data_IF_380074888351
#
_entry.id   IF_380074888351
#
_cell.length_a   1.000
_cell.length_b   1.000
_cell.length_c   1.000
_cell.angle_alpha   90.00
_cell.angle_beta   90.00
_cell.angle_gamma   90.00
#
_symmetry.space_group_name_H-M   'P 1'
#
loop_
_entity.id
_entity.type
_entity.pdbx_description
1 polymer ?
#
# COMPACT_ATOMS: atom_id res chain seq x y z
N UNK A 1 -9.24 -46.18 61.57
CA UNK A 1 -7.40 -45.85 61.67
C UNK A 1 -6.63 -45.50 60.44
N UNK A 2 -6.45 -44.31 59.86
CA UNK A 2 -6.00 -43.51 58.74
C UNK A 2 -4.46 -43.94 59.02
N UNK A 3 -3.69 -44.87 57.92
CA UNK A 3 -2.32 -45.58 58.55
C UNK A 3 -1.82 -44.41 57.45
N UNK A 4 -1.06 -43.97 58.04
CA UNK A 4 0.06 -42.53 57.35
C UNK A 4 1.00 -43.84 56.81
N UNK A 5 1.25 -44.35 55.51
CA UNK A 5 2.51 -44.76 55.21
C UNK A 5 2.69 -43.68 54.32
N UNK A 6 4.41 -43.58 55.03
CA UNK A 6 5.35 -42.24 55.18
C UNK A 6 6.17 -42.81 53.37
N UNK A 7 6.10 -41.74 52.79
CA UNK A 7 6.64 -41.44 51.48
C UNK A 7 8.55 -41.78 51.63
N UNK A 8 8.59 -42.87 50.81
CA UNK A 8 10.26 -43.70 50.65
C UNK A 8 10.87 -42.54 49.96
N UNK A 9 12.47 -41.92 50.77
CA UNK A 9 13.03 -40.91 49.98
C UNK A 9 13.37 -41.55 48.84
N UNK A 10 13.26 -42.45 48.19
CA UNK A 10 13.65 -43.31 46.55
C UNK A 10 12.72 -43.00 46.16
N UNK A 11 11.31 -42.81 46.30
CA UNK A 11 10.00 -42.47 45.33
C UNK A 11 10.03 -40.60 45.24
N UNK A 12 10.12 -39.86 46.32
CA UNK A 12 10.50 -38.40 46.35
C UNK A 12 11.60 -38.14 45.05
N UNK A 13 12.84 -38.81 45.06
CA UNK A 13 13.66 -38.63 44.28
C UNK A 13 13.12 -39.23 42.52
N UNK A 14 12.17 -40.30 42.52
CA UNK A 14 12.30 -40.72 41.11
C UNK A 14 11.26 -39.64 40.79
N UNK A 15 10.20 -39.21 41.65
CA UNK A 15 9.01 -38.31 41.23
C UNK A 15 9.97 -36.83 40.89
N UNK A 16 10.85 -36.62 41.54
CA UNK A 16 12.07 -35.18 40.74
C UNK A 16 12.54 -35.09 39.59
N UNK A 17 13.08 -37.01 39.46
CA UNK A 17 13.63 -37.18 38.23
C UNK A 17 12.46 -37.11 37.06
N UNK A 18 11.59 -38.07 37.37
CA UNK A 18 10.62 -37.95 35.94
C UNK A 18 9.88 -36.80 35.99
N UNK A 19 9.85 -35.56 37.11
CA UNK A 19 9.54 -34.26 36.70
C UNK A 19 11.04 -33.40 35.73
N UNK A 20 12.00 -33.85 36.07
CA UNK A 20 12.99 -33.38 35.12
C UNK A 20 13.04 -34.13 33.76
N UNK A 21 12.74 -34.56 33.68
CA UNK A 21 12.71 -35.03 32.51
C UNK A 21 11.18 -34.91 31.52
N UNK A 22 10.12 -34.68 31.98
CA UNK A 22 8.60 -33.91 31.39
C UNK A 22 9.01 -32.96 31.44
N UNK A 23 9.71 -31.80 32.49
CA UNK A 23 9.93 -30.52 32.13
C UNK A 23 11.11 -30.24 31.19
N UNK A 24 12.07 -31.16 30.88
CA UNK A 24 12.71 -30.82 29.58
C UNK A 24 12.36 -30.79 27.84
N UNK A 25 11.23 -31.70 28.15
CA UNK A 25 10.90 -32.31 26.87
C UNK A 25 9.23 -30.65 26.32
N UNK A 26 8.80 -30.44 27.87
CA UNK A 26 7.90 -29.46 27.92
C UNK A 26 8.28 -28.20 27.63
N UNK A 27 9.55 -27.37 28.08
CA UNK A 27 10.35 -26.25 27.65
C UNK A 27 10.73 -26.26 26.04
N UNK A 28 11.50 -27.41 25.57
CA UNK A 28 11.59 -27.70 24.03
C UNK A 28 10.01 -27.28 23.28
N UNK A 29 9.39 -28.02 23.47
CA UNK A 29 7.78 -27.47 23.01
C UNK A 29 7.48 -26.37 22.49
N UNK A 30 7.31 -25.76 23.93
CA UNK A 30 7.21 -24.41 24.33
C UNK A 30 7.84 -23.64 23.64
N UNK A 31 9.09 -23.74 23.73
CA UNK A 31 10.06 -22.94 22.51
C UNK A 31 9.69 -22.73 20.68
N UNK A 32 9.17 -24.21 20.83
CA UNK A 32 9.44 -24.20 19.03
C UNK A 32 7.69 -23.90 18.65
N UNK A 33 7.03 -23.60 19.83
CA UNK A 33 5.68 -23.23 19.52
C UNK A 33 5.64 -21.90 19.59
N UNK A 34 6.40 -21.07 20.35
CA UNK A 34 6.70 -19.68 20.90
C UNK A 34 7.23 -19.28 19.66
N UNK A 35 8.36 -19.60 18.84
CA UNK A 35 9.32 -19.45 17.49
C UNK A 35 8.24 -19.67 15.88
N UNK A 36 6.89 -20.43 15.98
CA UNK A 36 5.92 -20.48 15.27
C UNK A 36 5.30 -19.53 15.67
N UNK A 37 4.79 -18.86 16.26
CA UNK A 37 3.60 -17.49 17.20
C UNK A 37 4.82 -16.71 16.18
N UNK A 38 5.49 -16.61 16.92
CA UNK A 38 6.84 -15.10 16.10
C UNK A 38 6.85 -14.92 14.59
N UNK A 39 7.03 -16.26 14.20
CA UNK A 39 7.09 -16.19 12.91
C UNK A 39 6.07 -15.91 12.08
N UNK A 40 4.87 -16.48 12.74
CA UNK A 40 3.38 -16.36 11.89
C UNK A 40 2.89 -14.78 12.09
N UNK A 41 3.16 -14.28 13.38
CA UNK A 41 2.61 -12.99 13.71
C UNK A 41 3.83 -11.94 12.74
N UNK A 42 5.03 -11.69 12.56
CA UNK A 42 6.02 -11.31 11.72
C UNK A 42 5.56 -10.78 10.40
N UNK A 43 4.71 -12.07 9.88
CA UNK A 43 4.45 -12.05 8.35
C UNK A 43 3.12 -11.30 8.25
N UNK A 44 1.99 -11.24 9.27
CA UNK A 44 0.69 -10.70 9.47
C UNK A 44 1.50 -9.12 9.43
N UNK A 45 2.18 -9.00 10.21
CA UNK A 45 2.64 -7.54 10.81
C UNK A 45 3.30 -6.80 8.87
N UNK A 46 4.25 -7.94 8.33
CA UNK A 46 5.08 -7.69 7.52
C UNK A 46 3.58 -6.99 5.94
N UNK A 47 2.62 -7.58 6.16
CA UNK A 47 1.28 -7.51 5.20
C UNK A 47 0.41 -6.33 5.67
N UNK A 48 0.66 -5.83 6.75
CA UNK A 48 -0.01 -4.59 7.54
C UNK A 48 0.82 -3.72 6.92
N UNK A 49 2.19 -3.70 7.14
CA UNK A 49 3.48 -2.80 6.83
C UNK A 49 3.15 -2.45 4.98
N UNK A 50 2.80 -3.63 4.20
CA UNK A 50 2.86 -3.36 2.88
C UNK A 50 1.04 -2.69 2.48
N UNK A 51 0.50 -3.05 2.96
CA UNK A 51 -0.88 -2.19 3.06
C UNK A 51 -0.89 -1.01 3.38
N UNK A 52 -0.20 -0.15 4.37
CA UNK A 52 0.05 0.66 4.74
C UNK A 52 0.92 1.51 3.89
N UNK A 53 1.99 1.08 3.23
CA UNK A 53 2.54 1.56 1.96
C UNK A 53 2.16 1.64 0.95
N UNK A 54 1.41 0.65 0.32
CA UNK A 54 1.11 0.36 -1.47
C UNK A 54 -0.67 0.33 -0.95
N UNK A 55 -1.48 0.19 0.12
CA UNK A 55 -2.75 0.47 -0.36
C UNK A 55 -3.24 -1.16 0.17
N UNK A 56 -4.44 -1.59 0.54
CA UNK A 56 -5.25 -2.79 0.06
C UNK A 56 -6.03 -3.04 -1.06
N UNK A 57 -5.23 -3.98 -1.64
CA UNK A 57 -6.17 -4.21 -3.29
C UNK A 57 -7.11 -4.65 -3.27
N UNK A 58 -8.38 -5.04 -2.08
CA UNK A 58 -9.33 -5.58 -1.82
C UNK A 58 -10.42 -4.51 -1.17
N UNK A 59 -9.88 -2.77 -1.09
CA UNK A 59 -10.54 -2.08 -0.65
C UNK A 59 -11.33 -1.38 -2.08
N UNK A 60 -12.35 -0.87 -2.11
CA UNK A 60 -13.38 -0.58 -3.39
C UNK A 60 -14.32 0.65 -2.73
N UNK A 61 -14.46 1.72 -3.46
CA UNK A 61 -15.18 2.85 -3.38
C UNK A 61 -15.60 2.77 -4.80
N UNK A 62 -17.14 3.11 -4.98
CA UNK A 62 -17.73 3.26 -6.10
C UNK A 62 -17.42 2.26 -7.61
N UNK A 63 -16.86 1.16 -6.99
CA UNK A 63 -16.29 0.09 -8.40
C UNK A 63 -14.91 -0.07 -8.43
N UNK A 64 -14.21 1.31 -8.23
CA UNK A 64 -12.91 1.36 -7.77
C UNK A 64 -11.98 0.87 -6.52
N UNK A 65 -10.70 0.68 -7.08
CA UNK A 65 -10.30 0.28 -5.69
C UNK A 65 -9.54 2.03 -5.13
N UNK A 66 -10.03 2.08 -3.77
CA UNK A 66 -9.80 3.28 -3.16
C UNK A 66 -8.48 3.61 -2.29
N UNK A 67 -8.44 2.48 -2.04
CA UNK A 67 -7.05 2.40 -0.89
C UNK A 67 -5.54 2.15 -1.80
N UNK A 68 -4.95 3.22 -1.20
CA UNK A 68 -3.45 3.25 -1.84
C UNK A 68 -2.16 3.37 -0.98
N UNK A 69 -2.38 3.54 0.38
CA UNK A 69 -1.51 3.48 1.06
C UNK A 69 -0.73 5.10 1.10
N UNK A 70 0.47 4.66 1.72
CA UNK A 70 1.14 6.12 1.62
C UNK A 70 1.78 6.56 0.20
N UNK A 71 2.05 5.35 -0.32
CA UNK A 71 2.55 6.18 -1.72
C UNK A 71 1.36 6.44 -2.91
N UNK A 72 0.12 6.11 -2.22
CA UNK A 72 -0.86 6.88 -3.46
C UNK A 72 -0.89 8.11 -2.87
N UNK A 73 -0.75 8.16 -2.20
CA UNK A 73 -1.05 9.76 -1.25
C UNK A 73 0.10 10.77 -1.56
N UNK A 74 1.09 10.04 -1.01
CA UNK A 74 2.48 10.89 -1.44
C UNK A 74 3.23 11.05 -3.19
N UNK A 75 2.85 9.85 -3.51
CA UNK A 75 3.46 9.86 -4.68
C UNK A 75 4.80 9.64 -5.03
N UNK A 76 5.37 8.65 -3.62
CA UNK A 76 6.52 8.45 -3.57
C UNK A 76 6.63 6.84 -2.57
N UNK A 77 7.50 6.15 -2.51
CA UNK A 77 8.12 5.22 -1.34
C UNK A 77 8.02 6.13 0.16
N UNK A 78 7.77 5.76 1.08
CA UNK A 78 8.20 6.53 2.24
C UNK A 78 9.70 6.18 2.75
N UNK A 79 10.20 7.68 3.20
CA UNK A 79 11.66 7.35 3.41
C UNK A 79 11.88 6.42 4.86
N UNK A 80 11.00 6.49 5.29
CA UNK A 80 11.55 5.07 6.50
C UNK A 80 10.14 5.11 6.80
N UNK A 81 10.04 4.09 8.13
CA UNK A 81 8.43 3.09 8.54
C UNK A 81 8.20 4.50 9.56
N UNK A 82 8.35 5.36 9.89
CA UNK A 82 7.70 6.80 10.54
C UNK A 82 7.09 7.38 10.35
N UNK A 83 6.76 7.47 8.73
CA UNK A 83 6.33 8.55 7.49
C UNK A 83 4.57 7.27 7.72
N UNK A 84 4.66 6.33 8.03
CA UNK A 84 3.69 5.28 8.60
C UNK A 84 3.15 6.35 9.62
N UNK A 85 3.24 6.90 10.74
CA UNK A 85 2.61 6.78 11.80
C UNK A 85 2.81 8.05 12.15
N UNK A 86 3.60 9.37 11.24
CA UNK A 86 3.92 10.44 11.50
C UNK A 86 4.17 11.09 10.37
N UNK A 87 3.31 12.29 10.00
CA UNK A 87 3.30 13.12 9.02
C UNK A 87 4.94 13.46 8.95
N UNK A 88 5.23 13.41 8.20
CA UNK A 88 6.84 13.96 8.07
C UNK A 88 7.11 15.66 7.09
N UNK A 89 5.47 16.50 6.99
CA UNK A 89 5.31 17.48 7.12
C UNK A 89 5.06 17.47 5.09
N UNK A 90 4.09 16.86 4.78
CA UNK A 90 3.48 16.58 3.39
C UNK A 90 1.88 17.51 3.35
N UNK A 91 1.56 17.88 2.90
CA UNK A 91 0.62 18.44 2.65
C UNK A 91 -0.50 16.99 1.68
N UNK A 92 0.01 16.32 0.96
CA UNK A 92 -0.93 15.43 0.75
C UNK A 92 -1.05 13.69 1.43
N UNK A 93 -0.47 14.00 2.53
CA UNK A 93 -0.35 12.69 3.32
C UNK A 93 -1.92 12.64 4.43
N UNK A 94 -2.42 11.38 4.16
CA UNK A 94 -3.48 11.06 4.54
C UNK A 94 -3.38 9.69 5.80
N UNK A 95 -2.23 9.79 6.25
CA UNK A 95 -2.36 8.74 7.54
C UNK A 95 -2.80 9.33 8.95
N UNK A 96 -2.62 8.00 9.72
CA UNK A 96 -1.63 7.63 9.42
C UNK A 96 -2.12 6.29 8.96
N UNK A 97 -1.06 5.56 8.82
CA UNK A 97 -1.80 4.30 8.13
C UNK A 97 -1.36 3.20 8.43
N UNK A 98 -0.37 3.32 10.01
CA UNK A 98 -0.32 2.36 10.58
C UNK A 98 -0.28 2.69 12.27
N UNK A 99 -0.56 1.97 13.14
CA UNK A 99 -0.85 2.56 14.53
C UNK A 99 0.44 2.33 15.59
N UNK A 100 0.45 3.08 16.23
CA UNK A 100 1.76 2.90 17.16
C UNK A 100 1.84 1.97 17.86
N UNK A 101 0.68 0.51 17.83
CA UNK A 101 0.86 -0.29 18.42
C UNK A 101 0.63 -0.51 20.38
N UNK A 102 1.36 -1.09 20.82
CA UNK A 102 0.81 -1.14 22.50
C UNK A 102 2.29 -0.24 23.02
N UNK A 103 3.68 -0.22 22.02
CA UNK A 103 4.59 0.36 22.76
C UNK A 103 5.33 0.93 21.96
N UNK A 104 5.97 2.22 22.25
CA UNK A 104 6.37 3.22 20.54
C UNK A 104 7.49 2.58 20.05
N UNK A 105 7.35 2.41 18.63
CA UNK A 105 7.74 2.08 17.81
C UNK A 105 7.56 0.68 17.28
N UNK A 106 6.43 -0.03 17.94
CA UNK A 106 6.26 -1.56 17.91
C UNK A 106 6.14 -2.12 16.46
N UNK A 107 5.39 -0.97 15.79
CA UNK A 107 5.46 -1.39 14.31
C UNK A 107 7.02 -1.60 13.05
N UNK A 108 7.74 -1.17 13.61
CA UNK A 108 9.17 -0.94 12.93
C UNK A 108 10.03 -2.40 13.52
N UNK A 109 9.77 -2.85 14.69
CA UNK A 109 10.22 -4.49 15.13
C UNK A 109 9.44 -5.85 14.67
N UNK A 110 10.29 -6.95 14.61
CA UNK A 110 9.46 -8.27 14.22
C UNK A 110 9.45 -9.00 16.18
N UNK A 111 8.54 -9.94 15.38
CA UNK A 111 8.82 -10.84 16.80
C UNK A 111 9.99 -10.80 17.71
N UNK A 112 10.76 -10.95 17.26
CA UNK A 112 12.11 -11.14 18.12
C UNK A 112 12.74 -9.79 18.28
N UNK A 113 11.75 -8.74 18.30
CA UNK A 113 12.74 -7.55 18.60
C UNK A 113 13.55 -6.99 18.19
N UNK A 114 14.11 -7.03 16.55
CA UNK A 114 14.60 -7.09 15.39
C UNK A 114 13.99 -6.19 14.42
N UNK A 115 14.73 -4.87 13.96
CA UNK A 115 14.11 -3.93 12.62
C UNK A 115 13.85 -4.70 11.88
N UNK A 116 12.48 -4.37 11.19
CA UNK A 116 12.19 -4.46 9.77
C UNK A 116 13.23 -4.08 8.93
N UNK A 117 13.64 -4.33 7.66
CA UNK A 117 14.37 -3.27 6.85
C UNK A 117 13.43 -3.15 5.69
N UNK A 118 13.15 -2.32 5.71
CA UNK A 118 12.84 -1.51 3.76
C UNK A 118 13.78 -0.99 3.16
N UNK A 119 13.86 -1.35 2.02
CA UNK A 119 14.86 -1.39 0.47
C UNK A 119 13.71 -1.55 -0.72
N UNK A 120 13.39 -0.06 -1.13
CA UNK A 120 12.95 -0.31 -2.07
C UNK A 120 11.63 -0.54 -2.30
N UNK A 121 11.19 -1.81 -2.85
CA UNK A 121 9.91 -2.30 -2.92
C UNK A 121 9.80 -3.70 -1.91
N UNK A 122 10.77 -3.75 -0.90
CA UNK A 122 10.54 -4.86 -0.31
C UNK A 122 10.87 -4.79 1.43
N UNK A 123 10.27 -5.27 2.30
CA UNK A 123 10.29 -5.23 3.46
C UNK A 123 10.70 -6.41 4.11
N UNK A 124 11.83 -6.66 4.53
CA UNK A 124 12.43 -7.82 5.02
C UNK A 124 12.24 -8.12 7.04
N UNK A 125 11.98 -9.28 7.41
CA UNK A 125 12.37 -9.56 8.87
C UNK A 125 13.54 -10.16 8.68
N UNK A 126 14.54 -10.15 9.82
CA UNK A 126 15.46 -10.99 10.07
C UNK A 126 15.76 -11.75 11.17
N UNK A 127 14.96 -11.83 12.47
CA UNK A 127 14.84 -11.34 13.39
C UNK A 127 14.80 -13.53 13.93
N UNK A 128 14.27 -14.48 13.09
CA UNK A 128 13.88 -15.56 12.85
C UNK A 128 15.32 -16.77 12.81
N UNK A 129 16.44 -16.04 12.16
CA UNK A 129 17.26 -16.48 12.06
C UNK A 129 17.32 -16.36 10.55
N UNK A 130 16.33 -16.88 9.48
CA UNK A 130 15.96 -16.72 8.48
C UNK A 130 15.07 -15.43 7.80
N UNK A 131 15.48 -14.94 6.50
CA UNK A 131 14.54 -13.63 5.66
C UNK A 131 13.42 -14.04 5.84
N UNK A 132 12.65 -13.21 6.26
CA UNK A 132 11.37 -13.16 5.51
C UNK A 132 11.01 -11.65 5.04
N UNK A 133 10.75 -12.22 3.48
CA UNK A 133 10.67 -11.06 2.69
C UNK A 133 9.10 -11.26 2.38
N UNK A 134 8.78 -9.84 2.53
CA UNK A 134 7.70 -9.10 1.96
C UNK A 134 7.51 -8.02 0.39
N UNK A 135 7.48 -8.69 -0.72
CA UNK A 135 7.36 -7.73 -1.61
C UNK A 135 6.24 -6.98 -1.95
N UNK A 136 6.48 -5.53 -2.04
CA UNK A 136 5.48 -4.60 -2.34
C UNK A 136 4.52 -4.68 -3.23
N UNK A 137 5.66 -4.86 -4.68
CA UNK A 137 5.52 -4.51 -5.65
C UNK A 137 6.75 -4.91 -6.83
N UNK A 138 6.86 -5.44 -7.88
CA UNK A 138 7.64 -6.12 -9.01
C UNK A 138 8.71 -4.98 -9.13
N UNK A 139 8.53 -3.67 -8.97
CA UNK A 139 9.48 -2.74 -9.42
C UNK A 139 9.25 -1.51 -8.66
N UNK A 140 9.77 -0.32 -7.87
CA UNK A 140 9.50 1.07 -8.02
C UNK A 140 8.64 1.21 -9.29
N UNK A 141 9.52 1.29 -10.77
CA UNK A 141 8.33 1.58 -11.58
C UNK A 141 6.87 1.15 -11.38
N UNK A 142 6.65 -0.27 -11.12
CA UNK A 142 5.14 -0.67 -10.86
C UNK A 142 4.62 0.84 -9.95
N UNK A 143 4.99 0.83 -9.18
CA UNK A 143 4.21 2.08 -8.13
C UNK A 143 4.46 3.05 -8.88
N UNK A 144 5.60 4.28 -10.07
CA UNK A 144 5.68 5.29 -10.00
C UNK A 144 5.60 5.64 -11.31
N UNK A 145 5.50 4.42 -12.39
CA UNK A 145 5.75 4.82 -14.15
C UNK A 145 4.47 4.10 -14.55
N UNK A 146 3.09 4.42 -14.03
CA UNK A 146 1.90 4.67 -14.93
C UNK A 146 1.56 4.95 -15.58
N UNK A 147 0.34 4.76 -16.60
CA UNK A 147 0.03 5.55 -17.58
C UNK A 147 -1.76 5.62 -17.72
N UNK A 148 -1.88 6.93 -17.82
CA UNK A 148 -3.56 7.35 -18.38
C UNK A 148 -3.55 7.60 -19.53
N UNK A 149 -4.57 7.14 -20.49
CA UNK A 149 -5.03 7.48 -21.67
C UNK A 149 -6.06 7.45 -22.36
N UNK A 150 -6.39 7.80 -23.35
CA UNK A 150 -7.86 7.67 -23.80
C UNK A 150 -8.43 8.72 -24.80
N UNK A 151 -10.03 8.85 -24.91
CA UNK A 151 -10.31 9.06 -26.32
C UNK A 151 -11.41 10.31 -25.90
N UNK A 152 -11.17 11.15 -26.32
CA UNK A 152 -12.69 12.65 -26.15
C UNK A 152 -13.60 12.78 -27.57
N UNK A 153 -14.66 12.27 -27.02
CA UNK A 153 -15.83 13.05 -27.98
C UNK A 153 -16.83 13.80 -27.25
N UNK A 154 -17.62 14.63 -27.85
CA UNK A 154 -18.68 15.06 -27.93
C UNK A 154 -19.85 14.27 -27.51
N UNK A 155 -21.30 14.96 -27.92
CA UNK A 155 -22.54 14.27 -27.26
C UNK A 155 -22.64 14.02 -28.77
N UNK A 156 -22.50 13.64 -29.62
CA UNK A 156 -22.48 13.68 -31.11
C UNK A 156 -21.58 12.46 -31.55
N UNK A 157 -21.05 12.08 -30.49
CA UNK A 157 -19.94 11.28 -30.96
C UNK A 157 -18.55 11.58 -31.91
N UNK A 158 -18.59 12.75 -32.16
CA UNK A 158 -17.86 13.48 -32.99
C UNK A 158 -16.53 13.89 -32.13
N UNK A 159 -14.91 14.00 -32.41
CA UNK A 159 -13.86 14.15 -31.78
C UNK A 159 -13.45 15.41 -32.60
N UNK A 160 -12.47 16.36 -31.83
CA UNK A 160 -12.31 17.56 -31.68
C UNK A 160 -11.71 18.36 -33.36
N UNK A 161 -11.20 16.92 -34.08
CA UNK A 161 -10.58 17.77 -35.25
C UNK A 161 -9.64 18.56 -35.48
N UNK A 162 -9.59 18.75 -36.22
CA UNK A 162 -8.25 19.96 -36.52
C UNK A 162 -9.32 21.78 -35.90
N UNK A 163 -10.02 21.88 -36.02
CA UNK A 163 -10.83 23.00 -35.53
C UNK A 163 -10.67 23.25 -34.07
N UNK A 164 -10.57 22.30 -33.59
CA UNK A 164 -10.90 22.34 -32.14
C UNK A 164 -10.19 21.42 -31.03
N UNK A 165 -9.00 20.84 -31.34
CA UNK A 165 -8.27 20.57 -30.88
C UNK A 165 -7.40 20.82 -29.81
N UNK A 166 -7.03 22.47 -30.29
CA UNK A 166 -6.62 23.52 -29.19
C UNK A 166 -7.29 24.16 -28.47
N UNK A 167 -8.81 23.92 -28.64
CA UNK A 167 -9.92 24.57 -27.61
C UNK A 167 -10.03 23.70 -26.58
N UNK A 168 -9.33 22.87 -26.60
CA UNK A 168 -9.37 21.48 -25.26
C UNK A 168 -7.93 21.47 -24.47
N UNK A 169 -8.15 21.14 -23.76
CA UNK A 169 -7.41 20.77 -22.21
C UNK A 169 -7.87 19.66 -21.20
N UNK A 170 -6.86 18.57 -21.48
CA UNK A 170 -6.89 17.65 -20.83
C UNK A 170 -6.05 17.97 -19.76
N UNK A 171 -6.23 18.27 -18.52
CA UNK A 171 -5.51 18.33 -16.87
C UNK A 171 -5.37 16.93 -15.74
N UNK A 172 -4.23 16.73 -15.40
CA UNK A 172 -4.30 15.64 -14.20
C UNK A 172 -3.62 15.90 -13.38
N UNK A 173 -4.33 15.97 -12.42
CA UNK A 173 -3.91 16.32 -11.01
C UNK A 173 -3.09 15.20 -9.88
N UNK A 174 -2.19 14.92 -9.50
CA UNK A 174 -1.53 13.46 -8.93
C UNK A 174 -0.63 14.56 -7.87
N UNK A 175 -0.56 13.60 -6.94
CA UNK A 175 0.37 13.52 -5.93
C UNK A 175 1.63 13.82 -6.69
N UNK A 176 3.04 14.68 -6.02
CA UNK A 176 4.44 14.98 -7.14
C UNK A 176 5.57 14.07 -6.42
N UNK A 177 5.36 13.48 -5.38
CA UNK A 177 6.23 12.72 -4.64
C UNK A 177 7.09 13.47 -3.49
N UNK A 178 6.69 14.91 -3.35
CA UNK A 178 7.44 15.53 -2.13
C UNK A 178 6.41 16.58 -1.33
N UNK A 179 4.72 15.94 -1.33
CA UNK A 179 4.27 15.77 -0.03
C UNK A 179 3.09 17.36 -1.19
N UNK A 180 3.14 17.55 -2.10
CA UNK A 180 2.26 18.01 -2.46
C UNK A 180 1.74 17.65 -3.91
N UNK A 181 0.74 18.57 -4.92
CA UNK A 181 -0.24 18.19 -5.63
C UNK A 181 0.66 18.68 -7.24
N UNK A 182 0.79 18.06 -8.31
CA UNK A 182 1.29 18.29 -9.44
C UNK A 182 0.19 18.45 -10.39
N UNK A 183 0.20 19.23 -11.56
CA UNK A 183 -0.99 19.36 -12.77
C UNK A 183 0.01 19.04 -14.05
N UNK A 184 -0.47 17.90 -14.50
CA UNK A 184 -0.05 17.52 -16.45
C UNK A 184 -0.85 18.04 -16.76
N UNK A 185 -0.46 18.78 -17.84
CA UNK A 185 -1.58 19.05 -18.94
C UNK A 185 -1.04 19.11 -20.03
N UNK A 186 -2.42 18.57 -21.41
CA UNK A 186 -2.10 18.30 -22.84
C UNK A 186 -2.83 18.74 -23.52
N UNK A 187 -3.21 19.28 -24.62
CA UNK A 187 -4.22 19.06 -25.74
C UNK A 187 -4.52 17.76 -26.32
N UNK A 188 -5.44 17.54 -26.64
CA UNK A 188 -5.62 15.76 -27.11
C UNK A 188 -5.14 16.16 -28.94
N UNK A 189 -5.15 15.00 -29.56
CA UNK A 189 -4.73 14.82 -30.59
C UNK A 189 -5.71 15.36 -31.62
N UNK A 190 -6.05 15.46 -32.42
CA UNK A 190 -6.93 15.87 -33.92
C UNK A 190 -8.13 14.88 -34.10
N UNK A 191 -7.72 13.45 -33.62
CA UNK A 191 -8.32 11.84 -33.41
C UNK A 191 -8.87 12.29 -31.37
N UNK A 192 -9.03 13.34 -31.06
CA UNK A 192 -9.52 13.27 -29.50
C UNK A 192 -8.55 12.26 -28.63
N UNK A 193 -7.63 11.89 -28.86
CA UNK A 193 -6.56 10.98 -28.18
C UNK A 193 -5.55 11.90 -27.32
N UNK A 194 -5.53 10.90 -25.76
CA UNK A 194 -4.44 11.76 -24.70
C UNK A 194 -3.84 10.67 -24.09
N UNK A 195 -2.71 11.19 -23.57
CA UNK A 195 -2.12 10.32 -22.61
C UNK A 195 -0.84 10.89 -21.35
N UNK A 196 -1.07 10.34 -20.59
CA UNK A 196 0.09 10.77 -19.27
C UNK A 196 0.76 9.51 -18.84
N UNK A 197 2.03 9.88 -18.76
CA UNK A 197 3.00 8.54 -18.28
C UNK A 197 3.68 9.16 -16.86
N UNK A 198 4.21 8.09 -16.05
CA UNK A 198 5.18 8.61 -15.23
C UNK A 198 4.49 8.85 -14.01
N UNK A 199 2.79 8.22 -13.69
CA UNK A 199 1.84 8.38 -12.69
C UNK A 199 2.32 7.64 -11.56
N UNK A 200 2.48 8.15 -10.42
CA UNK A 200 2.28 7.18 -8.93
C UNK A 200 0.62 6.21 -9.28
N UNK A 201 0.34 4.94 -8.65
CA UNK A 201 -0.23 4.86 -8.36
C UNK A 201 -1.36 5.53 -7.23
N UNK A 202 -2.38 5.63 -7.46
CA UNK A 202 -3.03 6.50 -6.34
C UNK A 202 -4.59 6.81 -6.94
N UNK A 203 -5.38 7.53 -6.43
CA UNK A 203 -6.61 8.27 -6.90
C UNK A 203 -6.39 9.56 -7.54
N UNK A 204 -6.28 9.43 -8.82
CA UNK A 204 -6.21 11.09 -9.50
C UNK A 204 -7.40 11.66 -10.08
N UNK A 205 -7.20 13.26 -10.03
CA UNK A 205 -8.23 13.63 -11.00
C UNK A 205 -8.02 14.58 -12.43
N UNK A 206 -8.48 13.83 -13.00
CA UNK A 206 -8.34 14.11 -14.39
C UNK A 206 -9.76 15.12 -14.71
N UNK A 207 -9.47 16.62 -15.63
CA UNK A 207 -10.01 17.47 -15.75
C UNK A 207 -10.13 17.68 -17.45
N UNK A 208 -10.85 17.73 -17.96
CA UNK A 208 -11.19 17.76 -19.50
C UNK A 208 -11.96 19.14 -19.61
N UNK A 209 -11.15 20.11 -20.01
CA UNK A 209 -11.69 21.92 -20.26
C UNK A 209 -12.19 22.13 -21.46
N UNK A 210 -13.10 22.96 -21.84
CA UNK A 210 -13.25 23.49 -23.13
C UNK A 210 -13.22 24.71 -22.94
N UNK A 211 -12.03 25.07 -23.54
CA UNK A 211 -11.84 26.99 -23.48
C UNK A 211 -13.04 27.72 -23.55
N UNK A 212 -13.72 27.98 -24.58
CA UNK A 212 -14.38 28.43 -25.18
C UNK A 212 -15.31 29.15 -24.29
N UNK A 213 -15.97 28.34 -24.12
CA UNK A 213 -17.33 28.14 -23.55
C UNK A 213 -17.08 27.88 -20.90
N UNK A 214 -15.33 27.29 -21.44
CA UNK A 214 -14.94 26.88 -19.64
C UNK A 214 -15.68 25.80 -19.39
N UNK A 215 -16.11 25.02 -20.23
CA UNK A 215 -17.45 23.80 -19.63
C UNK A 215 -15.59 22.68 -19.29
N UNK A 216 -15.90 22.33 -18.39
CA UNK A 216 -15.19 21.50 -17.30
C UNK A 216 -15.98 20.07 -16.92
N UNK A 217 -15.74 18.62 -17.49
CA UNK A 217 -15.44 17.94 -17.03
C UNK A 217 -14.82 17.07 -16.11
N UNK A 218 -15.11 16.15 -14.90
CA UNK A 218 -14.26 15.92 -14.05
C UNK A 218 -13.85 14.37 -13.73
N UNK A 219 -13.06 13.70 -13.82
CA UNK A 219 -13.55 12.08 -13.09
C UNK A 219 -12.47 11.90 -12.29
N UNK A 220 -12.71 11.16 -11.20
CA UNK A 220 -11.79 10.32 -10.74
C UNK A 220 -11.17 8.81 -11.00
N UNK A 221 -9.96 8.75 -11.21
CA UNK A 221 -8.99 7.93 -12.00
C UNK A 221 -8.13 6.86 -11.27
N UNK A 222 -8.56 5.88 -10.38
CA UNK A 222 -7.72 4.76 -9.71
C UNK A 222 -6.80 4.48 -11.06
N UNK A 223 -5.75 4.41 -10.47
CA UNK A 223 -4.17 4.35 -10.90
C UNK A 223 -3.70 2.75 -10.33
N UNK A 224 -3.50 1.89 -11.29
CA UNK A 224 -2.91 0.86 -10.32
C UNK A 224 -1.87 0.64 -10.72
N UNK A 225 -1.00 -0.30 -9.74
CA UNK A 225 0.38 -0.86 -10.25
C UNK A 225 0.17 -1.48 -11.57
N UNK A 226 1.35 -1.38 -12.33
CA UNK A 226 1.27 -1.87 -13.34
C UNK A 226 0.80 -1.36 -14.68
N UNK A 227 -0.07 -0.19 -14.35
CA UNK A 227 -1.35 0.11 -14.94
C UNK A 227 -1.08 0.55 -16.20
N UNK A 228 -2.04 0.29 -17.73
CA UNK A 228 -2.21 1.39 -18.59
C UNK A 228 -4.05 1.58 -18.56
N UNK A 229 -4.16 2.52 -18.01
CA UNK A 229 -5.87 2.82 -17.86
C UNK A 229 -5.79 3.79 -18.99
N UNK A 230 -7.49 2.89 -19.68
CA UNK A 230 -8.22 3.93 -20.87
C UNK A 230 -9.05 4.41 -20.27
N UNK A 231 -9.77 5.34 -20.92
CA UNK A 231 -10.77 6.37 -20.40
C UNK A 231 -11.48 6.23 -22.27
N UNK A 232 -13.01 6.75 -21.53
CA UNK A 232 -13.76 7.57 -22.52
C UNK A 232 -14.53 8.48 -22.55
N UNK A 233 -14.13 9.98 -22.62
CA UNK A 233 -14.35 10.97 -22.28
C UNK A 233 -15.80 11.38 -23.17
N UNK A 234 -16.73 11.58 -23.10
CA UNK A 234 -17.70 11.91 -23.43
C UNK A 234 -18.35 13.04 -22.83
N UNK A 235 -18.18 14.34 -23.62
CA UNK A 235 -19.17 15.96 -23.67
C UNK A 235 -20.57 15.70 -23.66
N UNK A 236 -20.94 16.38 -22.55
CA UNK A 236 -22.78 15.97 -22.73
C UNK A 236 -23.43 17.41 -23.62
N UNK A 237 -22.26 18.12 -23.56
CA UNK A 237 -22.72 19.10 -24.94
C UNK A 237 -22.34 18.75 -26.32
N UNK A 238 -22.92 19.25 -27.60
CA UNK A 238 -22.45 18.76 -28.99
C UNK A 238 -21.58 20.10 -28.86
N UNK A 239 -20.04 19.88 -29.06
CA UNK A 239 -19.16 20.31 -29.17
C UNK A 239 -18.48 21.14 -30.29
N UNK A 240 -18.27 19.94 -31.55
CA UNK A 240 -17.46 20.46 -32.73
C UNK A 240 -18.28 20.73 -33.92
#
# INVERSE_FOLDING_TARGET
>A
MVNNKGYTLIELVLIILLIGVISSVAVRQMTSSVQTAQYEHSKQELDQLAYAIVGDPHVFANGSRSDFGYVGDVGALPPNLDALVSNPGYGTWDGPYMTNGTGNNDFKNDSWNSNYILTGTSIRSTGSGSNIDKELAPSVNALLANTVSGYIIDASGQAPGTVYADSMLVRLIYPNGSGGYTTAAISPSKSGSFSFSSLPIGVHNLEVIYHPDTDTVRYSVAVLPESNIKMNIVFPADLF
#
